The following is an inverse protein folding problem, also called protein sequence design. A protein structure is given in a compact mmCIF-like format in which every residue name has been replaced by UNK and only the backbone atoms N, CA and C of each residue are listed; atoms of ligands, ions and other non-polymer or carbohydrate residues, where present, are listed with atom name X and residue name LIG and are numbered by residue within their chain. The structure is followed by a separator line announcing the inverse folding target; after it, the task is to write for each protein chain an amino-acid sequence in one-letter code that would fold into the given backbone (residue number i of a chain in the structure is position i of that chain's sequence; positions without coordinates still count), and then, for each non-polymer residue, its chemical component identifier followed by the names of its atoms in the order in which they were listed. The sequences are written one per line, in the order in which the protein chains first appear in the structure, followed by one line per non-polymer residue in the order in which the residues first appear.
data_IF_576650916567
#
_entry.id   IF_576650916567
#
_cell.length_a   1.000
_cell.length_b   1.000
_cell.length_c   1.000
_cell.angle_alpha   90.00
_cell.angle_beta   90.00
_cell.angle_gamma   90.00
#
_symmetry.space_group_name_H-M   'P 1'
#
loop_
_entity.id
_entity.type
_entity.pdbx_description
1 polymer ?
#
# COMPACT_ATOMS: atom_id res chain seq x y z
N UNK A 1 -14.34 10.87 -4.00
CA UNK A 1 -13.69 10.68 -2.98
C UNK A 1 -11.84 10.52 -3.23
N UNK A 2 -11.39 11.71 -2.61
CA UNK A 2 -9.67 11.71 -2.99
C UNK A 2 -9.09 12.07 -1.25
N UNK A 3 -7.86 11.92 -1.62
CA UNK A 3 -6.83 12.47 -1.03
C UNK A 3 -6.21 13.95 -0.79
N UNK A 4 -5.54 14.83 -0.39
CA UNK A 4 -4.76 15.63 -0.32
C UNK A 4 -3.88 16.22 -1.82
N UNK A 5 -3.48 15.46 -2.60
CA UNK A 5 -2.92 15.76 -3.20
C UNK A 5 -4.32 16.01 -4.65
N UNK A 6 -5.43 14.90 -4.56
CA UNK A 6 -6.75 15.18 -5.14
C UNK A 6 -6.83 16.98 -5.23
N UNK A 7 -7.53 16.95 -3.99
CA UNK A 7 -8.03 18.26 -3.37
C UNK A 7 -6.89 19.42 -4.39
N UNK A 8 -5.39 19.18 -3.68
CA UNK A 8 -4.37 20.27 -4.30
C UNK A 8 -4.68 20.18 -5.99
N UNK A 9 -4.70 19.37 -6.68
CA UNK A 9 -5.18 19.01 -8.22
C UNK A 9 -6.86 19.78 -8.50
N UNK A 10 -7.24 20.80 -7.38
CA UNK A 10 -8.72 21.16 -7.62
C UNK A 10 -9.60 20.41 -8.05
N UNK A 11 -9.69 18.67 -7.86
CA UNK A 11 -10.25 17.90 -7.74
C UNK A 11 -12.07 17.97 -6.46
N UNK A 12 -13.01 18.06 -7.14
CA UNK A 12 -13.88 18.66 -5.60
C UNK A 12 -14.17 17.17 -5.35
N UNK A 13 -14.25 16.69 -3.78
CA UNK A 13 -14.08 16.14 -2.66
C UNK A 13 -15.44 15.82 -2.05
N UNK A 14 -16.46 14.71 -2.38
CA UNK A 14 -17.71 14.30 -1.76
C UNK A 14 -16.94 13.93 0.00
N UNK A 15 -16.27 13.19 -0.06
CA UNK A 15 -15.71 13.00 0.89
C UNK A 15 -14.17 12.60 1.14
N UNK A 16 -13.33 12.98 1.81
CA UNK A 16 -12.08 13.10 1.90
C UNK A 16 -11.30 11.67 2.45
N UNK A 17 -10.14 11.22 1.92
CA UNK A 17 -9.74 9.77 2.07
C UNK A 17 -9.16 9.40 3.86
N UNK A 18 -9.52 11.16 4.66
CA UNK A 18 -9.26 10.85 5.81
C UNK A 18 -10.36 10.16 7.00
N UNK A 19 -11.69 10.77 6.30
CA UNK A 19 -12.24 9.76 6.97
C UNK A 19 -12.74 8.64 7.07
N UNK A 20 -12.08 8.03 6.25
CA UNK A 20 -12.09 6.09 5.69
C UNK A 20 -11.30 5.65 6.24
N UNK A 21 -9.99 6.26 7.12
CA UNK A 21 -9.32 6.15 8.24
C UNK A 21 -9.77 5.04 9.11
N UNK A 22 -9.27 3.80 9.04
CA UNK A 22 -9.70 3.30 10.58
C UNK A 22 -8.30 2.37 10.82
N UNK A 23 -8.41 2.58 12.41
CA UNK A 23 -7.31 1.78 12.94
C UNK A 23 -7.11 0.61 13.46
N UNK A 24 -7.95 -0.58 13.54
CA UNK A 24 -8.58 -2.05 13.70
C UNK A 24 -9.94 -2.41 13.61
N UNK A 25 -9.91 -3.66 13.66
CA UNK A 25 -10.87 -4.23 13.16
C UNK A 25 -12.23 -3.78 14.35
N UNK A 26 -12.01 -3.36 15.39
CA UNK A 26 -13.11 -2.64 16.30
C UNK A 26 -12.88 -1.29 15.54
N UNK A 27 -12.11 -0.43 14.94
CA UNK A 27 -13.09 0.34 14.11
C UNK A 27 -13.51 0.40 13.07
N UNK A 28 -13.36 -0.41 12.01
CA UNK A 28 -13.69 -0.99 11.01
C UNK A 28 -15.34 -0.67 11.20
N UNK A 29 -15.63 -2.08 12.47
CA UNK A 29 -17.03 -1.91 13.32
C UNK A 29 -17.76 -0.47 13.07
N UNK A 30 -17.17 -0.08 13.97
CA UNK A 30 -17.63 1.16 14.50
C UNK A 30 -18.31 1.99 13.40
N UNK A 31 -16.84 2.14 11.93
CA UNK A 31 -17.79 2.79 10.68
C UNK A 31 -18.07 2.05 9.73
N UNK A 32 -19.03 0.94 10.23
CA UNK A 32 -19.74 0.46 9.07
C UNK A 32 -20.74 1.21 8.86
N UNK A 33 -21.49 1.59 9.82
CA UNK A 33 -22.79 2.76 9.39
C UNK A 33 -22.10 3.35 8.29
N UNK A 34 -21.40 4.65 8.33
CA UNK A 34 -20.51 5.48 7.68
C UNK A 34 -20.27 4.98 6.43
N UNK A 35 -19.66 3.98 6.26
CA UNK A 35 -19.10 3.35 4.56
C UNK A 35 -20.60 3.03 4.03
N UNK A 36 -21.55 2.43 4.74
CA UNK A 36 -22.54 2.11 3.93
C UNK A 36 -23.49 3.53 3.81
N UNK A 37 -23.54 4.83 4.80
CA UNK A 37 -24.40 5.96 4.07
C UNK A 37 -23.29 6.59 2.62
N UNK A 38 -22.02 6.67 3.20
CA UNK A 38 -21.04 6.94 1.93
C UNK A 38 -21.31 6.45 0.82
N UNK A 39 -21.39 5.01 0.60
CA UNK A 39 -21.70 4.61 -0.57
C UNK A 39 -23.01 4.55 -1.34
N UNK A 40 -24.19 4.75 -0.41
CA UNK A 40 -25.73 5.29 -0.84
C UNK A 40 -25.21 6.15 -1.30
N UNK A 41 -24.48 7.55 -0.17
CA UNK A 41 -24.50 8.99 -1.08
C UNK A 41 -23.83 9.10 -2.22
N UNK A 42 -22.64 8.06 -2.45
CA UNK A 42 -21.29 8.35 -3.87
C UNK A 42 -22.39 7.64 -4.98
N UNK A 43 -23.32 6.62 -4.68
CA UNK A 43 -24.65 6.03 -5.90
C UNK A 43 -25.23 6.84 -6.05
N UNK A 44 -25.77 7.77 -4.93
CA UNK A 44 -26.81 9.18 -5.71
C UNK A 44 -26.96 9.73 -6.32
N UNK A 45 -25.22 10.47 -6.17
CA UNK A 45 -24.96 11.87 -6.67
C UNK A 45 -23.99 11.32 -8.08
N UNK A 46 -23.52 9.74 -7.98
CA UNK A 46 -23.11 9.31 -9.75
C UNK A 46 -24.62 9.18 -10.43
N UNK A 47 -25.50 9.20 -10.22
CA UNK A 47 -26.88 8.78 -10.87
C UNK A 47 -27.52 10.59 -10.99
N UNK A 48 -27.76 10.99 -10.16
CA UNK A 48 -27.94 12.85 -10.16
C UNK A 48 -27.35 13.26 -11.28
N UNK A 49 -25.58 12.90 -11.40
CA UNK A 49 -24.71 13.81 -12.17
C UNK A 49 -25.20 13.25 -14.02
N UNK A 50 -25.70 11.74 -13.90
CA UNK A 50 -25.45 11.17 -15.10
C UNK A 50 -23.99 10.88 -15.50
N UNK A 51 -23.79 10.18 -14.46
CA UNK A 51 -22.13 9.75 -14.44
C UNK A 51 -22.05 8.46 -15.31
N UNK A 52 -21.57 8.71 -16.83
CA UNK A 52 -21.32 7.41 -17.35
C UNK A 52 -20.41 6.18 -16.79
N UNK A 53 -19.26 7.14 -16.25
CA UNK A 53 -17.48 5.66 -15.77
C UNK A 53 -17.67 6.34 -14.44
N UNK A 54 -16.98 5.41 -13.65
CA UNK A 54 -16.14 5.71 -12.31
C UNK A 54 -15.10 4.95 -12.54
N UNK A 55 -14.19 5.49 -11.85
CA UNK A 55 -12.91 4.73 -11.59
C UNK A 55 -12.77 4.57 -10.29
N UNK A 56 -12.83 3.25 -9.65
CA UNK A 56 -12.04 2.82 -8.57
C UNK A 56 -10.85 2.16 -8.11
N UNK A 57 -10.11 3.04 -7.18
CA UNK A 57 -8.81 2.82 -7.10
C UNK A 57 -8.56 2.37 -5.63
N UNK A 58 -7.86 0.93 -5.79
CA UNK A 58 -7.54 0.30 -4.73
C UNK A 58 -8.92 -0.09 -3.63
N UNK A 59 -8.60 -0.01 -2.14
CA UNK A 59 -9.22 0.11 -0.75
C UNK A 59 -10.59 -1.22 -1.22
N UNK A 60 -10.48 -2.51 -1.39
CA UNK A 60 -11.18 -3.72 -2.11
C UNK A 60 -12.26 -3.82 -1.45
N UNK A 61 -12.59 -3.95 -0.08
CA UNK A 61 -13.60 -4.24 0.16
C UNK A 61 -14.48 -3.21 0.40
N UNK A 62 -14.48 -1.79 0.14
CA UNK A 62 -15.31 -1.11 0.21
C UNK A 62 -15.77 -0.67 -1.94
N UNK A 63 -14.67 -0.54 -2.38
CA UNK A 63 -14.72 -0.48 -3.97
C UNK A 63 -15.77 -1.54 -4.78
N UNK A 64 -14.70 -3.18 -4.40
CA UNK A 64 -16.24 -4.26 -4.81
C UNK A 64 -17.11 -4.18 -4.76
N UNK A 65 -17.98 -3.39 -2.95
CA UNK A 65 -19.78 -2.95 -3.01
C UNK A 65 -19.41 -1.88 -4.07
N UNK A 66 -18.93 -1.16 -3.95
CA UNK A 66 -19.60 0.19 -4.69
C UNK A 66 -19.40 -0.33 -5.79
N UNK A 67 -18.59 -1.06 -7.14
CA UNK A 67 -18.87 -1.34 -8.32
C UNK A 67 -20.08 -1.85 -8.34
N UNK A 68 -20.34 -2.89 -7.70
CA UNK A 68 -21.71 -3.64 -7.56
C UNK A 68 -22.97 -2.83 -7.75
N UNK A 69 -22.61 -1.98 -7.04
CA UNK A 69 -24.25 -1.20 -7.12
C UNK A 69 -24.15 -0.10 -7.85
N UNK A 70 -23.05 0.88 -8.87
CA UNK A 70 -22.31 1.77 -9.47
C UNK A 70 -22.84 0.93 -11.07
N UNK A 71 -22.53 -0.69 -11.35
CA UNK A 71 -22.62 -0.92 -12.53
C UNK A 71 -24.43 -1.56 -12.53
N UNK A 72 -25.16 -1.74 -11.82
CA UNK A 72 -26.33 -1.98 -11.18
C UNK A 72 -27.34 -0.63 -11.79
N UNK A 73 -26.81 0.39 -11.51
CA UNK A 73 -27.08 2.02 -12.14
C UNK A 73 -26.79 2.16 -13.41
N UNK A 74 -25.98 1.29 -14.07
CA UNK A 74 -25.57 1.47 -15.60
C UNK A 74 -24.22 2.52 -15.74
N UNK A 75 -24.04 2.59 -14.50
CA UNK A 75 -22.37 3.48 -14.66
C UNK A 75 -21.52 2.43 -15.17
N UNK A 76 -20.48 2.88 -16.17
CA UNK A 76 -19.23 1.99 -16.53
C UNK A 76 -17.98 1.77 -15.49
N UNK A 77 -17.77 1.04 -14.61
CA UNK A 77 -16.72 0.83 -13.84
C UNK A 77 -15.22 0.26 -14.16
N UNK A 78 -13.99 1.30 -14.03
CA UNK A 78 -12.65 0.91 -14.05
C UNK A 78 -12.43 0.86 -12.88
N UNK A 79 -11.64 -0.67 -12.59
CA UNK A 79 -11.43 -0.56 -11.63
C UNK A 79 -9.42 -1.14 -11.66
N UNK A 80 -8.99 0.14 -10.62
CA UNK A 80 -6.99 0.31 -11.17
C UNK A 80 -6.63 -0.31 -10.06
N UNK A 81 -5.65 -0.29 -9.70
CA UNK A 81 -5.14 -1.15 -8.49
C UNK A 81 -5.66 -2.71 -8.24
N UNK A 82 -5.82 -3.83 -8.71
CA UNK A 82 -6.48 -4.86 -8.36
C UNK A 82 -6.21 -5.22 -7.29
N UNK A 83 -7.31 -6.32 -7.02
CA UNK A 83 -7.60 -6.51 -5.39
C UNK A 83 -6.19 -7.87 -5.19
N UNK A 84 -5.06 -7.73 -3.96
CA UNK A 84 -4.66 -8.95 -4.40
C UNK A 84 -5.13 -10.35 -3.63
N UNK A 85 -6.37 -10.61 -4.44
CA UNK A 85 -7.03 -12.07 -4.38
C UNK A 85 -6.55 -13.39 -4.73
N UNK A 86 -5.18 -13.51 -4.90
CA UNK A 86 -4.65 -14.34 -5.14
C UNK A 86 -3.98 -14.58 -3.82
N UNK A 87 -3.69 -14.18 -3.13
CA UNK A 87 -3.10 -13.77 -1.44
C UNK A 87 -4.65 -14.66 -0.71
N UNK A 88 -5.21 -14.01 -0.76
CA UNK A 88 -6.89 -14.32 0.04
C UNK A 88 -8.10 -13.88 -0.61
N UNK A 89 -9.54 -15.07 -0.69
CA UNK A 89 -10.42 -14.22 -1.35
C UNK A 89 -10.76 -14.46 -2.39
N UNK A 90 -10.02 -15.48 -3.30
CA UNK A 90 -9.68 -15.66 -4.91
C UNK A 90 -11.75 -15.50 -5.26
N UNK A 91 -12.47 -15.65 -4.43
CA UNK A 91 -13.83 -15.09 -5.09
C UNK A 91 -14.46 -13.56 -5.41
N UNK A 92 -12.94 -12.69 -4.71
CA UNK A 92 -13.19 -11.52 -5.38
C UNK A 92 -12.92 -11.29 -7.38
N UNK A 93 -11.95 -12.21 -7.76
CA UNK A 93 -12.09 -12.90 -9.42
C UNK A 93 -13.64 -12.39 -10.11
N UNK A 94 -14.51 -13.08 -8.96
CA UNK A 94 -16.03 -13.32 -9.86
C UNK A 94 -16.84 -11.81 -10.04
N UNK A 95 -16.38 -11.01 -8.62
CA UNK A 95 -16.98 -9.89 -8.85
C UNK A 95 -16.81 -8.59 -9.90
N UNK A 96 -15.24 -8.89 -9.69
CA UNK A 96 -14.76 -8.10 -10.68
C UNK A 96 -15.13 -8.36 -11.83
N UNK A 97 -15.23 -9.60 -12.42
CA UNK A 97 -15.77 -9.91 -13.79
C UNK A 97 -17.33 -9.46 -14.05
N UNK A 98 -17.69 -9.68 -12.86
CA UNK A 98 -19.14 -9.55 -12.85
C UNK A 98 -19.28 -7.68 -12.79
N UNK A 99 -19.11 -6.82 -12.08
CA UNK A 99 -19.07 -5.61 -11.69
C UNK A 99 -18.11 -4.82 -12.33
N UNK A 100 -17.15 -5.02 -13.45
CA UNK A 100 -16.27 -3.96 -13.50
C UNK A 100 -16.07 -4.28 -15.13
N UNK A 101 -16.18 -3.09 -16.16
CA UNK A 101 -15.59 -2.96 -17.57
C UNK A 101 -14.48 -3.23 -17.27
N UNK A 102 -13.76 -3.01 -16.87
CA UNK A 102 -11.64 -2.78 -17.08
C UNK A 102 -11.30 -2.91 -16.03
N UNK A 103 -10.39 -3.80 -15.86
CA UNK A 103 -9.39 -3.87 -14.51
C UNK A 103 -8.16 -3.65 -14.76
N UNK A 104 -7.56 -2.89 -14.23
CA UNK A 104 -6.17 -1.88 -14.36
C UNK A 104 -4.81 -2.91 -13.18
N UNK A 105 -4.26 -4.06 -14.19
CA UNK A 105 -3.08 -4.48 -12.93
C UNK A 105 -1.86 -4.06 -12.64
N UNK A 106 -1.28 -3.92 -11.85
CA UNK A 106 0.07 -3.37 -11.22
C UNK A 106 1.13 -3.96 -11.36
N UNK A 107 0.74 -5.57 -10.74
CA UNK A 107 2.24 -6.80 -10.59
C UNK A 107 1.80 -7.68 -11.80
N UNK A 108 3.01 -8.08 -12.65
CA UNK A 108 3.09 -8.52 -13.98
C UNK A 108 2.07 -10.09 -14.04
N UNK A 109 1.97 -10.74 -12.72
CA UNK A 109 1.86 -12.41 -13.08
C UNK A 109 -0.09 -11.68 -12.76
N UNK A 110 -0.57 -10.15 -12.51
CA UNK A 110 -2.22 -10.15 -11.88
C UNK A 110 -2.95 -10.90 -13.17
N UNK A 111 -2.84 -10.25 -14.22
CA UNK A 111 -3.48 -9.84 -15.91
C UNK A 111 -3.64 -11.57 -15.96
N UNK A 112 -2.37 -12.46 -15.87
CA UNK A 112 -2.68 -13.54 -16.13
C UNK A 112 -3.63 -14.78 -15.25
N UNK A 113 -3.30 -14.25 -13.98
CA UNK A 113 -4.48 -15.06 -12.40
C UNK A 113 -5.81 -14.38 -12.53
N UNK A 114 -5.44 -13.83 -12.89
CA UNK A 114 -7.14 -13.07 -13.24
C UNK A 114 -8.26 -13.51 -14.23
N UNK A 115 -7.33 -13.27 -15.39
CA UNK A 115 -7.90 -13.71 -16.79
C UNK A 115 -8.21 -15.37 -16.83
N UNK A 116 -7.55 -15.90 -15.78
CA UNK A 116 -7.55 -17.88 -15.89
C UNK A 116 -9.05 -17.81 -15.35
N UNK A 117 -9.29 -16.58 -13.93
CA UNK A 117 -10.90 -16.69 -13.53
C UNK A 117 -11.45 -16.06 -14.02
N UNK A 118 -11.65 -15.88 -15.51
CA UNK A 118 -12.84 -15.05 -16.29
C UNK A 118 -12.92 -13.98 -16.19
N UNK A 119 -11.93 -13.16 -16.28
CA UNK A 119 -11.69 -11.51 -16.28
C UNK A 119 -11.22 -11.17 -17.56
N UNK A 120 -12.20 -11.20 -18.53
CA UNK A 120 -11.61 -10.73 -20.15
C UNK A 120 -11.37 -9.12 -20.57
N UNK A 121 -11.73 -8.51 -19.47
CA UNK A 121 -11.63 -6.83 -20.31
C UNK A 121 -10.31 -6.47 -19.19
N UNK A 122 -9.04 -6.73 -19.50
CA UNK A 122 -8.08 -6.45 -18.48
C UNK A 122 -6.85 -6.12 -18.81
N UNK A 123 -6.18 -4.54 -18.29
CA UNK A 123 -4.70 -4.58 -18.96
C UNK A 123 -3.96 -4.56 -17.43
N UNK A 124 -2.03 -4.89 -17.96
CA UNK A 124 -1.51 -4.80 -17.14
C UNK A 124 -1.04 -3.03 -17.53
N UNK A 125 -0.55 -2.55 -16.50
CA UNK A 125 0.01 -1.12 -16.55
C UNK A 125 0.97 -1.15 -15.40
N UNK A 126 2.18 0.21 -15.90
CA UNK A 126 3.12 0.18 -14.92
C UNK A 126 2.76 0.52 -13.46
N UNK A 127 3.32 -0.52 -12.43
CA UNK A 127 3.09 -0.14 -10.83
C UNK A 127 3.42 1.81 -10.65
N UNK A 128 2.53 2.34 -9.60
CA UNK A 128 2.83 3.97 -9.78
C UNK A 128 4.35 4.21 -8.78
N UNK A 129 4.68 3.59 -8.42
CA UNK A 129 6.09 3.30 -8.18
C UNK A 129 6.98 3.41 -8.78
N UNK A 130 6.97 2.38 -9.54
CA UNK A 130 7.71 2.84 -10.99
C UNK A 130 7.79 3.73 -11.81
N UNK A 131 6.42 4.34 -11.96
CA UNK A 131 6.45 5.32 -12.98
C UNK A 131 7.39 6.83 -11.96
N UNK A 132 6.82 6.89 -10.62
CA UNK A 132 7.14 7.85 -9.90
C UNK A 132 8.71 7.68 -10.09
N UNK A 133 9.40 6.62 -9.91
CA UNK A 133 11.38 6.61 -10.27
C UNK A 133 11.82 6.81 -11.49
N UNK A 134 10.85 6.33 -12.40
CA UNK A 134 11.24 6.60 -13.76
C UNK A 134 11.24 7.83 -14.20
N UNK A 135 10.25 8.73 -14.12
CA UNK A 135 9.52 10.01 -14.17
C UNK A 135 10.71 11.06 -13.95
N UNK A 136 11.52 10.49 -12.43
CA UNK A 136 12.32 11.82 -11.70
C UNK A 136 13.72 11.27 -11.82
N UNK A 137 14.15 10.41 -13.46
CA UNK A 137 15.18 10.09 -13.37
C UNK A 137 16.34 9.23 -12.40
N UNK A 138 15.66 8.22 -11.34
CA UNK A 138 16.27 8.56 -10.57
C UNK A 138 16.70 6.79 -10.18
N UNK A 139 16.67 6.13 -11.77
CA UNK A 139 17.60 4.56 -11.71
C UNK A 139 19.17 4.65 -11.23
N UNK A 140 19.69 3.78 -10.60
CA UNK A 140 21.27 3.66 -10.13
C UNK A 140 21.71 4.92 -9.67
N UNK A 141 21.30 5.36 -9.29
CA UNK A 141 22.38 6.83 -8.32
C UNK A 141 23.74 5.98 -7.38
N UNK A 142 24.43 4.99 -8.47
CA UNK A 142 25.44 4.36 -7.77
C UNK A 142 26.99 5.38 -7.34
N UNK A 143 26.74 6.89 -7.88
CA UNK A 143 27.50 7.00 -7.82
C UNK A 143 27.92 8.00 -6.09
N UNK A 144 27.01 7.62 -5.12
CA UNK A 144 27.36 8.32 -3.95
C UNK A 144 27.25 7.40 -2.71
N UNK A 145 28.93 7.81 -1.96
CA UNK A 145 29.16 6.85 -0.68
C UNK A 145 27.69 6.36 -0.11
N UNK A 146 27.40 5.53 -0.12
CA UNK A 146 26.10 4.89 0.66
C UNK A 146 26.69 5.00 2.19
N UNK A 147 26.08 5.24 3.24
CA UNK A 147 27.10 5.32 4.24
C UNK A 147 25.41 5.36 5.59
N UNK A 148 24.51 5.24 5.22
CA UNK A 148 23.00 5.10 5.72
C UNK A 148 22.17 3.37 5.64
N UNK A 149 22.00 3.10 7.26
CA UNK A 149 20.63 2.47 7.38
C UNK A 149 19.50 2.61 7.68
N UNK A 150 18.76 2.71 6.73
CA UNK A 150 17.35 3.30 6.56
C UNK A 150 16.72 2.57 6.84
N UNK A 151 15.48 3.10 8.38
CA UNK A 151 14.58 2.15 8.65
C UNK A 151 13.10 2.63 7.63
N UNK A 152 12.29 1.65 7.66
CA UNK A 152 11.10 1.90 7.22
C UNK A 152 10.48 1.03 8.05
N UNK A 153 9.53 1.16 8.88
CA UNK A 153 9.11 0.45 9.96
C UNK A 153 7.65 0.56 9.94
N UNK A 154 6.94 1.06 8.49
CA UNK A 154 5.98 0.88 8.48
C UNK A 154 5.04 2.53 8.47
N UNK A 155 3.91 2.38 7.89
CA UNK A 155 2.98 3.86 8.14
C UNK A 155 2.08 3.80 8.88
N UNK A 156 1.41 2.95 9.91
CA UNK A 156 0.47 3.10 10.89
C UNK A 156 1.47 3.05 12.29
N UNK A 157 0.72 3.58 13.12
CA UNK A 157 1.19 3.80 14.48
C UNK A 157 1.38 1.97 14.65
N UNK A 158 0.31 1.13 15.14
CA UNK A 158 0.83 0.08 15.08
C UNK A 158 1.75 -0.62 14.61
N UNK A 159 2.14 -0.42 13.53
CA UNK A 159 3.22 -1.00 12.87
C UNK A 159 4.58 -0.51 13.19
N UNK A 160 4.94 1.07 13.30
CA UNK A 160 5.48 1.63 13.88
C UNK A 160 5.99 1.03 15.44
N UNK A 161 5.37 0.99 16.43
CA UNK A 161 5.38 0.87 17.53
C UNK A 161 5.53 -1.12 17.77
N UNK A 162 5.70 -1.87 16.91
CA UNK A 162 6.12 -3.05 17.15
C UNK A 162 7.40 -3.48 16.32
N UNK A 163 7.14 -2.85 15.14
CA UNK A 163 8.83 -3.23 14.23
C UNK A 163 9.86 -2.31 14.25
N UNK A 164 10.19 -1.07 14.64
CA UNK A 164 11.13 0.00 15.00
C UNK A 164 11.61 -0.71 16.02
N UNK A 165 11.17 -1.29 17.73
CA UNK A 165 12.34 -1.65 18.58
C UNK A 165 13.00 -2.68 17.94
N UNK A 166 12.14 -3.71 17.02
CA UNK A 166 13.07 -4.86 16.56
C UNK A 166 14.21 -4.43 16.31
N UNK A 167 13.52 -3.57 14.73
CA UNK A 167 14.94 -3.04 14.06
C UNK A 167 16.32 -2.66 14.65
N UNK A 168 15.84 -1.61 15.89
CA UNK A 168 16.94 -1.19 16.33
C UNK A 168 17.50 -1.73 17.54
N UNK A 169 16.93 -2.72 18.09
CA UNK A 169 17.50 -4.19 19.11
C UNK A 169 18.47 -4.68 18.10
N UNK A 170 18.04 -5.21 16.84
CA UNK A 170 18.87 -6.01 15.81
C UNK A 170 20.36 -5.07 15.94
N UNK A 171 20.40 -4.09 15.26
CA UNK A 171 21.33 -3.26 14.66
C UNK A 171 22.11 -3.00 16.22
N UNK A 172 21.49 -2.77 17.73
CA UNK A 172 22.65 -2.81 18.44
C UNK A 172 23.33 -3.45 18.94
N UNK A 173 22.57 -4.97 18.47
CA UNK A 173 23.83 -6.13 18.36
C UNK A 173 24.88 -6.21 17.32
N UNK A 174 24.72 -5.30 16.39
CA UNK A 174 25.92 -5.51 15.27
C UNK A 174 26.77 -4.35 15.38
N UNK A 175 27.76 -4.63 15.08
CA UNK A 175 29.01 -3.22 15.20
C UNK A 175 29.44 -2.60 13.68
N UNK A 176 28.44 -1.47 13.37
CA UNK A 176 28.83 -1.10 12.62
C UNK A 176 29.34 1.18 12.82
N UNK A 177 29.65 1.38 11.38
CA UNK A 177 30.12 3.00 11.74
C UNK A 177 28.98 3.85 10.67
N UNK A 178 27.94 2.88 10.10
CA UNK A 178 26.28 3.75 9.60
C UNK A 178 26.05 4.56 9.94
N UNK A 179 25.35 5.95 9.62
CA UNK A 179 24.52 6.24 10.26
C UNK A 179 22.79 5.53 10.45
N UNK A 180 21.84 5.80 11.63
CA UNK A 180 20.79 5.07 11.14
C UNK A 180 20.07 6.28 11.25
N UNK A 181 19.17 5.75 10.09
CA UNK A 181 18.41 7.23 9.48
C UNK A 181 16.70 6.56 9.14
N UNK A 182 15.76 7.02 9.67
CA UNK A 182 14.35 7.05 9.20
C UNK A 182 13.90 7.74 8.53
N UNK A 183 12.74 7.42 7.82
CA UNK A 183 11.55 7.81 7.12
C UNK A 183 10.19 7.97 8.02
N UNK A 184 9.98 9.31 8.70
CA UNK A 184 8.88 9.29 8.97
C UNK A 184 7.93 9.83 8.30
N UNK A 185 6.27 9.65 8.38
CA UNK A 185 4.93 9.57 7.29
C UNK A 185 4.26 10.28 8.49
N UNK A 186 3.49 11.24 7.87
CA UNK A 186 2.68 11.83 8.20
C UNK A 186 1.44 11.58 8.95
N UNK A 187 0.94 10.10 8.42
CA UNK A 187 0.05 9.10 8.86
C UNK A 187 -0.18 8.60 10.38
N UNK A 188 1.20 8.75 10.88
CA UNK A 188 1.87 8.19 12.01
C UNK A 188 1.71 9.09 12.52
N UNK A 189 1.90 9.28 14.40
CA UNK A 189 1.67 10.00 14.98
C UNK A 189 3.18 10.81 15.76
N UNK A 190 3.43 12.10 15.75
CA UNK A 190 5.19 12.24 16.03
C UNK A 190 5.55 11.43 17.45
N UNK A 191 4.80 11.33 18.33
CA UNK A 191 4.79 10.74 19.87
C UNK A 191 5.50 8.92 19.24
N UNK A 192 5.09 8.80 18.80
CA UNK A 192 5.07 7.50 18.54
C UNK A 192 6.95 7.32 17.91
N UNK A 193 6.88 8.31 17.30
CA UNK A 193 8.81 8.36 16.88
C UNK A 193 9.86 8.82 17.66
N UNK A 194 9.10 10.02 18.78
CA UNK A 194 9.87 10.44 19.55
C UNK A 194 10.22 9.69 20.88
N UNK A 195 9.31 8.33 21.02
CA UNK A 195 10.21 7.66 21.76
C UNK A 195 11.20 6.54 21.51
N UNK A 196 11.70 7.19 20.52
CA UNK A 196 12.93 6.39 19.80
C UNK A 196 13.85 7.22 19.01
N UNK A 197 13.75 8.85 19.52
CA UNK A 197 14.61 9.53 18.78
C UNK A 197 16.46 9.18 19.09
N UNK A 198 16.45 9.14 20.45
CA UNK A 198 18.09 8.80 21.11
C UNK A 198 18.37 7.71 19.93
N UNK A 199 18.21 6.93 19.35
CA UNK A 199 18.33 6.07 18.67
C UNK A 199 18.54 6.32 17.30
N UNK A 200 18.15 7.53 16.66
CA UNK A 200 18.08 7.69 15.30
C UNK A 200 19.23 8.90 15.07
N UNK A 201 19.83 9.00 14.26
CA UNK A 201 20.97 9.92 14.10
C UNK A 201 20.38 10.94 13.05
N UNK A 202 19.24 10.49 12.18
CA UNK A 202 19.00 11.56 10.71
C UNK A 202 16.95 10.90 10.34
N UNK A 203 16.66 11.73 10.35
CA UNK A 203 15.32 11.70 10.06
C UNK A 203 14.47 12.50 8.48
N UNK A 204 13.98 11.74 7.53
CA UNK A 204 13.22 11.83 6.52
C UNK A 204 12.04 12.00 6.53
N UNK A 205 11.33 12.98 5.95
CA UNK A 205 9.50 13.39 5.67
C UNK A 205 9.54 11.80 4.62
N UNK A 206 8.46 11.69 4.81
CA UNK A 206 7.75 10.59 3.70
C UNK A 206 7.97 11.09 2.25
N UNK A 207 7.90 12.17 1.77
CA UNK A 207 8.30 12.66 0.62
C UNK A 207 9.83 12.84 0.07
N UNK A 208 10.33 12.84 0.61
CA UNK A 208 12.05 12.64 0.36
C UNK A 208 12.56 10.57 0.72
N UNK A 209 11.22 10.04 0.67
CA UNK A 209 11.75 8.51 0.62
C UNK A 209 13.22 8.07 -0.23
N UNK A 210 12.92 8.57 -1.35
CA UNK A 210 13.90 8.50 -2.29
C UNK A 210 15.48 8.88 -2.76
N UNK A 211 15.43 10.06 -1.66
CA UNK A 211 16.42 11.16 -1.38
C UNK A 211 16.75 9.78 -0.01
N UNK A 212 16.38 9.59 0.52
CA UNK A 212 16.61 8.55 1.69
C UNK A 212 17.19 7.64 1.20
N UNK A 213 16.49 7.07 0.43
CA UNK A 213 16.80 5.44 -0.58
C UNK A 213 18.55 5.90 -1.23
N UNK A 214 18.73 6.99 -1.79
CA UNK A 214 19.99 7.10 -2.69
C UNK A 214 21.23 6.97 -1.59
N UNK A 215 20.93 7.26 -0.27
CA UNK A 215 21.86 7.55 0.60
C UNK A 215 21.84 6.17 1.42
N UNK A 216 21.10 4.89 0.95
CA UNK A 216 21.03 4.14 1.82
C UNK A 216 21.73 2.91 1.62
N UNK A 217 22.73 1.93 2.08
CA UNK A 217 23.52 1.47 2.00
C UNK A 217 22.74 0.09 1.98
N UNK A 218 21.78 0.02 3.36
CA UNK A 218 21.37 -1.19 3.62
C UNK A 218 19.67 -0.52 3.47
N UNK A 219 18.96 -1.49 3.84
CA UNK A 219 17.25 -0.87 4.69
C UNK A 219 16.86 -1.81 5.05
N UNK A 220 16.56 -1.63 6.29
CA UNK A 220 15.48 -2.57 7.27
C UNK A 220 13.84 -1.82 7.01
N UNK A 221 13.00 -2.53 6.37
CA UNK A 221 11.92 -1.81 5.93
C UNK A 221 10.28 -3.10 6.16
N UNK A 222 9.53 -2.79 7.04
CA UNK A 222 8.35 -3.57 7.02
C UNK A 222 8.00 -3.97 5.70
N UNK A 223 6.72 -4.70 5.64
CA UNK A 223 6.55 -5.14 3.97
C UNK A 223 5.67 -4.58 3.38
N UNK A 224 5.76 -4.15 2.58
CA UNK A 224 4.21 -2.81 2.03
C UNK A 224 5.39 -2.56 0.35
N UNK A 225 4.55 -1.06 -0.03
CA UNK A 225 4.96 -0.93 -1.33
C UNK A 225 6.59 0.07 -0.88
N UNK A 226 6.71 -0.14 -0.31
CA UNK A 226 8.47 0.50 0.25
C UNK A 226 9.36 -0.34 -0.14
N UNK A 227 9.51 -1.54 0.13
CA UNK A 227 9.67 -2.91 -0.32
C UNK A 227 10.49 -2.85 -1.74
N UNK A 228 8.87 -2.74 -2.55
CA UNK A 228 9.08 -2.42 -3.66
C UNK A 228 10.13 -1.43 -4.17
N UNK A 229 9.71 0.22 -3.93
CA UNK A 229 10.92 1.27 -3.97
C UNK A 229 12.20 0.98 -3.31
N UNK A 230 12.51 0.35 -2.35
CA UNK A 230 14.02 0.07 -2.32
C UNK A 230 14.22 -0.82 -3.22
N UNK A 231 13.63 -2.44 -3.55
CA UNK A 231 14.62 -3.10 -4.88
C UNK A 231 14.49 -2.35 -6.39
N UNK A 232 13.31 -1.07 -6.47
CA UNK A 232 13.06 -0.52 -7.98
C UNK A 232 15.02 0.13 -7.60
N UNK A 233 15.00 0.90 -6.57
CA UNK A 233 16.52 1.53 -6.01
C UNK A 233 17.86 0.98 -6.13
N UNK A 234 17.57 -0.57 -6.17
CA UNK A 234 18.69 -1.36 -6.21
C UNK A 234 19.72 -1.11 -4.59
N UNK A 235 18.40 -0.92 -3.20
CA UNK A 235 19.04 -0.89 -2.04
C UNK A 235 18.94 -2.50 -1.54
N UNK A 236 19.45 -2.74 -0.85
CA UNK A 236 19.92 -4.00 -0.75
C UNK A 236 18.50 -4.35 0.43
N UNK A 237 17.53 -4.73 1.22
CA UNK A 237 16.17 -4.95 2.05
C UNK A 237 16.49 -5.82 2.68
N UNK A 238 16.49 -5.99 3.94
CA UNK A 238 16.06 -6.65 4.91
C UNK A 238 14.61 -6.46 5.39
N UNK A 239 13.81 -7.13 5.15
CA UNK A 239 12.16 -7.22 5.07
C UNK A 239 12.15 -7.92 6.56
N UNK A 240 11.21 -7.45 7.61
CA UNK A 240 11.08 -7.52 8.87
C UNK A 240 8.79 -7.09 8.82
N UNK A 241 8.42 -7.92 9.85
CA UNK A 241 6.99 -7.75 10.27
C UNK A 241 6.33 -8.65 11.10
N UNK A 242 6.20 -7.66 12.17
CA UNK A 242 5.75 -7.95 13.54
C UNK A 242 4.23 -8.29 13.46
N UNK A 243 3.71 -9.24 13.69
CA UNK A 243 2.30 -9.24 13.71
C UNK A 243 1.49 -9.14 15.35
N UNK A 244 0.75 -9.28 15.40
CA UNK A 244 0.00 -9.29 17.16
C UNK A 244 -0.28 -11.10 16.89
N UNK A 245 -0.27 -12.11 18.25
CA UNK A 245 -0.74 -13.32 18.38
C UNK A 245 -1.83 -13.64 18.08
N UNK A 246 -2.49 -12.54 18.03
CA UNK A 246 -4.35 -12.86 17.41
C UNK A 246 -4.23 -12.93 15.91
N UNK A 247 -3.55 -11.93 15.32
CA UNK A 247 -3.44 -11.46 13.81
C UNK A 247 -2.54 -13.16 13.22
N UNK A 248 -1.45 -13.36 13.95
CA UNK A 248 -0.56 -14.68 13.75
C UNK A 248 -1.87 -15.87 13.31
N UNK A 249 -2.42 -15.99 14.49
CA UNK A 249 -3.32 -17.26 14.76
C UNK A 249 -4.49 -17.04 13.11
N UNK A 250 -4.91 -15.91 12.83
CA UNK A 250 -5.84 -15.32 12.05
C UNK A 250 -4.70 -15.79 10.61
N UNK A 251 -3.70 -14.89 10.42
CA UNK A 251 -3.11 -15.52 9.26
C UNK A 251 -3.00 -17.30 8.78
N UNK A 252 -2.63 -17.80 10.21
CA UNK A 252 -2.30 -19.36 9.95
C UNK A 252 -3.72 -20.60 9.73
N UNK A 253 -5.01 -19.81 9.78
CA UNK A 253 -5.87 -20.61 9.92
C UNK A 253 -6.35 -20.44 8.80
N UNK A 254 -6.83 -18.85 8.30
CA UNK A 254 -7.65 -18.45 7.56
C UNK A 254 -7.13 -17.59 5.94
N UNK A 255 -5.72 -17.67 6.17
CA UNK A 255 -5.03 -17.13 4.82
C UNK A 255 -3.94 -18.38 4.47
N UNK A 256 -4.52 -19.24 3.74
CA UNK A 256 -4.02 -19.96 3.00
C UNK A 256 -2.59 -20.16 2.15
N UNK A 257 -2.09 -18.58 1.98
CA UNK A 257 -1.05 -18.18 1.46
C UNK A 257 0.13 -18.86 1.70
N UNK A 258 1.43 -19.22 1.02
CA UNK A 258 2.10 -20.07 1.32
C UNK A 258 3.43 -19.60 0.67
N UNK A 259 3.57 -18.46 -0.02
CA UNK A 259 4.18 -17.47 -1.02
C UNK A 259 4.83 -16.25 -0.35
N UNK A 260 6.27 -15.82 -1.13
CA UNK A 260 6.31 -14.57 -0.51
C UNK A 260 5.45 -13.34 0.05
N UNK A 261 6.06 -12.85 0.98
CA UNK A 261 5.66 -11.92 1.75
C UNK A 261 6.18 -10.22 0.71
N UNK A 262 6.72 -10.33 0.75
CA UNK A 262 7.35 -8.87 0.25
C UNK A 262 7.57 -8.64 -1.62
N UNK A 263 7.00 -7.65 -1.99
CA UNK A 263 6.85 -7.47 -3.23
C UNK A 263 7.55 -7.70 -4.36
N UNK A 264 8.77 -7.52 -3.97
CA UNK A 264 9.74 -7.50 -4.71
C UNK A 264 10.39 -8.99 -4.90
N UNK A 265 10.27 -10.31 -3.50
CA UNK A 265 10.59 -11.97 -3.85
C UNK A 265 9.49 -12.21 -4.44
N UNK A 266 7.84 -11.65 -4.37
CA UNK A 266 6.80 -12.23 -4.84
C UNK A 266 7.24 -11.72 -7.00
N UNK A 267 7.54 -10.68 -7.16
CA UNK A 267 7.76 -10.89 -8.35
C UNK A 267 8.93 -11.17 -9.15
N UNK A 268 10.09 -11.09 -8.42
CA UNK A 268 11.32 -12.20 -8.88
C UNK A 268 10.69 -14.03 -8.68
N UNK A 269 10.19 -14.31 -7.97
CA UNK A 269 9.38 -15.56 -7.86
C UNK A 269 10.80 -16.59 -7.05
N UNK A 270 11.40 -15.51 -6.28
CA UNK A 270 12.66 -16.22 -5.23
C UNK A 270 12.79 -15.34 -3.97
N UNK A 271 13.55 -16.06 -3.25
CA UNK A 271 14.18 -15.20 -1.77
C UNK A 271 15.75 -13.93 -2.31
#
# INVERSE_FOLDING_TARGET
VGGDQAEQMGLKLTYHLREFGSMGVSDVLGKLPFYFKAMDRIVSEAVSLETEAAILIDFQDFNLRLAKKLSKKGVKVFYYVAPQAWVWRPSRAKQLREFTDHLFCILPFEKKWFSRRGVTEISSVLHPVYKKIDSEGRWNSQDKEKNEILLLPGSRNSEVLKTLPVFLEALSNVQHDLTISIVKTTSVKKEVYEAFDEKIDKSYDSSDLYEALENAKICLAASGTATLSCSLMGVPTIVGYKVSLLNELFYRVFVPYKGYIALANLIAEKE
#
